data_IF_186001552845
#
_entry.id   IF_186001552845
#
_cell.length_a   1.000
_cell.length_b   1.000
_cell.length_c   1.000
_cell.angle_alpha   90.00
_cell.angle_beta   90.00
_cell.angle_gamma   90.00
#
_symmetry.space_group_name_H-M   'P 1'
#
loop_
_entity.id
_entity.type
_entity.pdbx_description
1 polymer ?
#
# COMPACT_ATOMS: atom_id res chain seq x y z
N UNK A 1 14.31 -16.50 10.57
CA UNK A 1 13.80 -18.21 9.67
C UNK A 1 12.59 -18.21 8.99
N UNK A 2 11.43 -16.99 9.17
CA UNK A 2 10.66 -17.29 8.11
C UNK A 2 10.80 -16.76 6.95
N UNK A 3 11.61 -15.80 6.65
CA UNK A 3 11.85 -15.52 5.27
C UNK A 3 12.56 -16.39 4.09
N UNK A 4 14.12 -16.86 5.28
CA UNK A 4 14.41 -17.98 4.25
C UNK A 4 13.63 -18.61 3.88
N UNK A 5 12.81 -19.30 4.48
CA UNK A 5 11.70 -20.20 3.99
C UNK A 5 11.00 -19.76 2.98
N UNK A 6 10.41 -18.89 3.12
CA UNK A 6 9.53 -18.16 1.91
C UNK A 6 10.54 -18.02 1.06
N UNK A 7 11.97 -17.71 0.73
CA UNK A 7 12.88 -17.33 -0.57
C UNK A 7 12.62 -18.76 -1.50
N UNK A 8 13.12 -20.02 0.23
CA UNK A 8 13.49 -21.10 -0.68
C UNK A 8 12.40 -21.84 -1.37
N UNK A 9 11.10 -21.62 -0.52
CA UNK A 9 9.71 -22.49 -0.91
C UNK A 9 9.26 -21.21 -2.63
N UNK A 10 9.74 -20.03 -2.73
CA UNK A 10 9.27 -19.50 -3.83
C UNK A 10 10.32 -19.68 -4.53
N UNK A 11 11.29 -20.18 -4.70
CA UNK A 11 12.84 -20.94 -5.72
C UNK A 11 11.68 -21.72 -5.95
N UNK A 12 11.58 -23.00 -5.08
CA UNK A 12 11.54 -24.35 -5.38
C UNK A 12 10.02 -24.31 -6.41
N UNK A 13 8.80 -23.40 -6.02
CA UNK A 13 7.89 -23.48 -6.96
C UNK A 13 8.16 -22.98 -8.14
N UNK A 14 9.23 -22.27 -8.21
CA UNK A 14 9.65 -20.91 -9.34
C UNK A 14 9.75 -22.17 -10.58
N UNK A 15 10.86 -23.03 -9.86
CA UNK A 15 11.69 -24.03 -10.43
C UNK A 15 10.19 -25.27 -11.16
N UNK A 16 9.76 -25.30 -10.06
CA UNK A 16 8.30 -26.95 -10.50
C UNK A 16 7.37 -25.99 -11.04
N UNK A 17 6.94 -24.72 -11.47
CA UNK A 17 5.73 -24.93 -11.99
C UNK A 17 5.97 -23.79 -13.72
N UNK A 18 7.29 -23.28 -13.91
CA UNK A 18 7.79 -22.49 -15.56
C UNK A 18 6.76 -22.32 -16.08
N UNK A 19 5.76 -21.59 -15.35
CA UNK A 19 4.28 -21.06 -16.41
C UNK A 19 4.07 -19.41 -15.63
N UNK A 20 4.69 -19.60 -14.26
CA UNK A 20 4.96 -18.01 -13.76
C UNK A 20 5.34 -17.01 -14.39
N UNK A 21 4.49 -15.58 -14.87
CA UNK A 21 4.45 -15.02 -15.54
C UNK A 21 5.55 -13.75 -14.76
N UNK A 22 6.77 -14.30 -14.87
CA UNK A 22 8.15 -13.26 -14.16
C UNK A 22 8.02 -11.93 -14.48
N UNK A 23 7.59 -11.70 -15.64
CA UNK A 23 8.08 -10.53 -16.25
C UNK A 23 6.75 -9.74 -15.95
N UNK A 24 5.63 -10.05 -15.62
CA UNK A 24 4.83 -9.95 -14.70
C UNK A 24 4.63 -10.05 -13.21
N UNK A 25 5.20 -10.58 -12.27
CA UNK A 25 5.47 -10.35 -11.42
C UNK A 25 6.42 -9.62 -10.72
N UNK A 26 7.79 -9.33 -11.73
CA UNK A 26 8.58 -8.28 -11.79
C UNK A 26 8.24 -6.71 -11.94
N UNK A 27 7.22 -6.57 -12.82
CA UNK A 27 6.44 -5.45 -13.32
C UNK A 27 5.40 -5.07 -11.81
N UNK A 28 4.72 -6.07 -11.32
CA UNK A 28 4.19 -5.87 -10.10
C UNK A 28 4.87 -5.24 -8.50
N UNK A 29 5.93 -6.30 -8.47
CA UNK A 29 6.82 -5.36 -7.36
C UNK A 29 7.33 -4.64 -7.90
N UNK A 30 8.18 -3.90 -9.32
CA UNK A 30 8.52 -2.50 -9.45
C UNK A 30 7.24 -1.11 -8.65
N UNK A 31 5.57 -1.94 -9.36
CA UNK A 31 5.20 -1.00 -8.79
C UNK A 31 4.78 -0.65 -7.66
N UNK A 32 4.94 -1.96 -7.36
CA UNK A 32 4.58 -1.76 -5.55
C UNK A 32 5.98 -1.00 -4.84
N UNK A 33 6.69 -1.17 -5.51
CA UNK A 33 8.03 -1.10 -5.18
C UNK A 33 7.94 1.00 -5.15
N UNK A 34 7.78 1.22 -6.62
CA UNK A 34 7.45 2.99 -6.48
C UNK A 34 6.13 2.84 -6.10
N UNK A 35 5.23 2.99 -6.03
CA UNK A 35 3.85 3.07 -5.31
C UNK A 35 3.90 3.36 -3.77
N UNK A 36 5.04 2.30 -2.59
CA UNK A 36 5.38 2.41 -1.61
C UNK A 36 6.68 3.85 -1.53
N UNK A 37 7.36 3.54 -2.17
CA UNK A 37 8.44 4.99 -1.99
C UNK A 37 7.30 6.10 -2.59
N UNK A 38 6.72 6.56 -3.42
CA UNK A 38 5.64 7.84 -3.38
C UNK A 38 5.23 7.92 -2.10
N UNK A 39 4.21 7.05 -1.60
CA UNK A 39 3.51 6.64 -0.47
C UNK A 39 4.54 7.70 0.64
N UNK A 40 5.45 6.91 0.63
CA UNK A 40 6.68 7.08 1.96
C UNK A 40 6.96 8.67 1.60
N UNK A 41 6.85 9.34 0.71
CA UNK A 41 7.71 10.72 0.57
C UNK A 41 6.79 11.90 0.49
N UNK A 42 5.12 11.20 0.13
CA UNK A 42 4.36 12.37 0.36
C UNK A 42 3.69 12.02 1.92
N UNK A 43 3.66 11.01 2.66
CA UNK A 43 3.55 10.61 3.99
C UNK A 43 4.49 11.48 4.56
N UNK A 44 5.88 11.40 4.56
CA UNK A 44 6.72 12.53 5.18
C UNK A 44 6.86 14.06 4.72
N UNK A 45 6.33 14.15 4.24
CA UNK A 45 6.06 15.85 3.42
C UNK A 45 5.20 16.36 4.23
N UNK A 46 4.06 15.17 4.40
CA UNK A 46 2.54 15.41 4.85
C UNK A 46 2.97 16.31 6.31
N UNK A 47 3.87 14.91 7.26
CA UNK A 47 4.44 14.99 8.33
C UNK A 47 4.83 16.13 8.56
N UNK A 48 6.12 16.62 7.84
CA UNK A 48 6.57 17.61 8.11
C UNK A 48 5.72 19.37 7.82
N UNK A 49 5.09 19.31 6.85
CA UNK A 49 3.95 20.38 6.74
C UNK A 49 3.44 20.77 7.84
N UNK A 50 2.61 19.68 8.80
CA UNK A 50 1.96 19.57 9.19
C UNK A 50 2.69 19.84 10.80
N UNK A 51 3.64 19.96 10.96
CA UNK A 51 5.08 19.71 11.94
C UNK A 51 5.34 21.22 11.96
N UNK A 52 4.69 22.52 11.02
CA UNK A 52 4.66 23.64 11.17
C UNK A 52 3.51 24.25 11.68
N UNK A 53 2.69 23.51 11.59
CA UNK A 53 1.04 23.97 12.28
C UNK A 53 0.41 23.67 13.23
N UNK A 54 0.68 22.02 13.34
CA UNK A 54 0.38 21.80 15.10
C UNK A 54 1.90 21.65 16.00
N UNK A 55 1.53 21.91 17.27
CA UNK A 55 2.45 21.62 18.00
C UNK A 55 2.73 20.44 18.53
N UNK A 56 3.76 19.97 18.14
CA UNK A 56 4.79 18.53 18.56
C UNK A 56 4.68 18.48 19.64
N UNK A 57 4.83 19.14 21.14
CA UNK A 57 5.05 18.93 22.09
C UNK A 57 3.96 18.39 22.53
N UNK A 58 2.68 18.39 22.02
CA UNK A 58 1.30 17.86 22.71
C UNK A 58 0.70 16.72 22.16
N UNK A 59 0.41 15.24 23.23
CA UNK A 59 0.26 13.97 22.71
C UNK A 59 -1.05 14.19 21.84
N UNK A 60 -1.96 14.99 21.98
CA UNK A 60 -3.19 15.17 21.10
C UNK A 60 -2.84 15.54 19.87
N UNK A 61 -1.40 16.65 19.28
CA UNK A 61 -1.03 17.03 18.11
C UNK A 61 -0.61 15.94 17.45
N UNK A 62 0.67 14.91 18.15
CA UNK A 62 1.38 14.20 17.32
C UNK A 62 0.11 13.21 16.64
N UNK A 63 -1.47 12.57 17.87
CA UNK A 63 -2.28 12.10 17.35
C UNK A 63 -2.60 12.64 16.24
N UNK A 64 -3.27 13.92 16.33
CA UNK A 64 -3.84 14.34 14.82
C UNK A 64 -2.61 14.28 13.76
N UNK A 65 -1.72 14.86 13.88
CA UNK A 65 -0.62 14.84 12.64
C UNK A 65 -0.51 12.92 12.91
N UNK A 66 -0.94 11.96 12.97
CA UNK A 66 -0.77 10.80 12.70
C UNK A 66 -1.95 10.27 11.76
N UNK A 67 -2.88 10.91 12.70
CA UNK A 67 -4.07 10.50 11.57
C UNK A 67 -4.09 10.66 10.25
N UNK A 68 -3.85 12.86 10.01
CA UNK A 68 -3.60 13.13 8.75
C UNK A 68 -2.70 12.46 7.91
N UNK A 69 -1.77 11.96 8.68
CA UNK A 69 -0.27 11.56 7.69
C UNK A 69 -0.85 10.18 7.29
N UNK A 70 -1.51 9.33 8.20
CA UNK A 70 -1.88 8.24 7.72
C UNK A 70 -3.44 8.38 6.51
N UNK A 71 -4.00 9.40 7.07
CA UNK A 71 -4.81 9.78 5.60
C UNK A 71 -4.56 10.00 4.34
N UNK A 72 -3.43 11.40 4.54
CA UNK A 72 -3.00 11.73 3.29
C UNK A 72 -1.76 10.35 2.37
N UNK A 73 -1.36 9.49 3.89
CA UNK A 73 -0.62 8.52 2.89
C UNK A 73 -1.36 7.23 2.00
N UNK A 74 -2.42 7.30 2.62
CA UNK A 74 -3.75 6.34 1.79
C UNK A 74 -3.90 6.42 0.66
N UNK A 75 -4.44 8.13 0.95
CA UNK A 75 -4.95 8.36 -0.17
C UNK A 75 -3.80 8.94 -1.30
N UNK A 76 -2.71 8.35 -1.04
CA UNK A 76 -1.12 8.52 -2.00
C UNK A 76 -0.93 7.64 -2.88
N UNK A 77 -1.36 6.55 -2.28
CA UNK A 77 -0.83 5.18 -2.44
C UNK A 77 -2.19 4.62 -3.51
N UNK A 78 -3.50 5.11 -2.99
CA UNK A 78 -4.65 5.20 -3.54
C UNK A 78 -4.21 5.54 -5.28
N UNK A 79 -4.27 6.89 -5.37
CA UNK A 79 -4.32 7.66 -6.23
C UNK A 79 -3.19 6.67 -6.89
N UNK A 80 -2.05 6.56 -6.59
CA UNK A 80 -0.44 6.05 -7.45
C UNK A 80 -1.16 4.84 -7.76
N UNK A 81 -1.75 3.58 -6.76
CA UNK A 81 -2.27 2.35 -7.50
C UNK A 81 -3.10 2.56 -8.63
N UNK A 82 -4.11 3.56 -8.55
CA UNK A 82 -5.06 3.99 -9.56
C UNK A 82 -4.51 4.26 -10.84
N UNK A 83 -3.58 5.02 -10.79
CA UNK A 83 -2.80 5.67 -12.24
C UNK A 83 -1.91 4.52 -12.64
N UNK A 84 -1.40 3.64 -12.06
CA UNK A 84 -0.37 2.38 -12.40
C UNK A 84 -1.48 1.05 -12.86
N UNK A 85 -2.54 1.43 -12.41
CA UNK A 85 -3.92 0.29 -12.69
C UNK A 85 -3.53 -1.34 -12.18
N UNK A 86 -3.10 -1.30 -10.93
CA UNK A 86 -2.32 -1.97 -10.42
C UNK A 86 -3.68 -3.16 -9.73
N UNK A 87 -3.87 -4.28 -10.00
CA UNK A 87 -4.56 -5.54 -9.57
C UNK A 87 -4.91 -5.29 -8.22
N UNK A 88 -3.79 -5.20 -7.34
CA UNK A 88 -4.31 -5.28 -6.15
C UNK A 88 -5.74 -4.65 -5.62
N UNK A 89 -5.35 -2.85 -6.69
CA UNK A 89 -6.46 -1.62 -6.23
C UNK A 89 -7.68 -2.55 -6.72
N UNK A 90 -7.60 -3.37 -7.81
CA UNK A 90 -8.58 -3.90 -8.48
C UNK A 90 -9.48 -4.81 -7.01
N UNK A 91 -8.52 -5.59 -6.94
CA UNK A 91 -9.11 -6.30 -5.66
C UNK A 91 -9.55 -6.39 -4.38
N UNK A 92 -8.38 -5.09 -3.97
CA UNK A 92 -9.22 -4.18 -2.69
C UNK A 92 -10.62 -3.16 -3.73
N UNK A 93 -10.94 -3.12 -4.37
CA UNK A 93 -12.26 -2.05 -5.11
C UNK A 93 -13.53 -2.81 -5.05
N UNK A 94 -12.68 -4.66 -5.50
CA UNK A 94 -13.95 -5.33 -5.49
C UNK A 94 -14.61 -5.92 -4.40
N UNK A 95 -13.54 -5.71 -3.32
CA UNK A 95 -13.90 -6.63 -1.47
C UNK A 95 -14.79 -5.49 -1.69
N UNK A 96 -14.50 -3.94 -1.38
CA UNK A 96 -15.14 -2.99 -0.95
C UNK A 96 -16.57 -3.04 -2.01
N UNK A 97 -16.58 -2.88 -2.51
CA UNK A 97 -17.84 -3.53 -3.81
C UNK A 97 -18.92 -4.70 -3.16
N UNK A 98 -17.84 -5.51 -2.45
CA UNK A 98 -18.92 -6.36 -2.08
C UNK A 98 -19.24 -6.46 -0.43
N UNK A 99 -18.47 -5.44 0.29
CA UNK A 99 -19.03 -5.31 1.42
C UNK A 99 -19.95 -4.28 1.12
N UNK A 100 -19.90 -3.34 0.46
CA UNK A 100 -20.83 -2.46 -0.13
C UNK A 100 -22.42 -2.98 -0.09
N UNK A 101 -22.46 -4.08 -1.22
CA UNK A 101 -23.57 -4.85 -1.17
C UNK A 101 -24.02 -5.33 -0.58
N UNK A 102 -23.17 -5.85 0.91
CA UNK A 102 -23.79 -6.89 1.71
C UNK A 102 -24.18 -5.60 2.61
N UNK A 103 -23.83 -4.42 3.48
CA UNK A 103 -24.60 -3.34 3.95
C UNK A 103 -25.72 -2.68 3.41
N UNK A 104 -26.40 -3.32 1.77
CA UNK A 104 -27.33 -2.70 1.61
C UNK A 104 -28.14 -4.26 1.58
N UNK A 105 -28.20 -5.02 1.82
CA UNK A 105 -28.75 -5.96 1.76
C UNK A 105 -29.43 -6.35 3.21
N UNK A 106 -28.96 -5.97 4.06
CA UNK A 106 -28.86 -5.72 5.52
C UNK A 106 -29.46 -4.74 5.84
#
# INVERSE_FOLDING_TARGET
GAIINAVVLFIILHFRLEGLPLRRLGKLILQIGLASLAMGLFGYGALQAMSWIINTHTFAGLLIQTIVAIGVAVLTYLVVARKFGLPELKMVMAILKRVRLIKSAS
#
